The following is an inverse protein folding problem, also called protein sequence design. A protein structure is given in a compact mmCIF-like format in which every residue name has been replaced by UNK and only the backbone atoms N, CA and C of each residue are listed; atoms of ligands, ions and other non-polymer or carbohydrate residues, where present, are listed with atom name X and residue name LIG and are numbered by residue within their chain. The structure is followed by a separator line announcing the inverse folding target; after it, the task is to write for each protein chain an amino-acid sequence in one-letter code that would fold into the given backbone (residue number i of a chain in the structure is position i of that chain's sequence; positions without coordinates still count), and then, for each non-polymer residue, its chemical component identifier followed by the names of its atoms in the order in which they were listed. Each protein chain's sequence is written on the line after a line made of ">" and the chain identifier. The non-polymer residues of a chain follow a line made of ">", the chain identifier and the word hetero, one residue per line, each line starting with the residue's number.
data_IF_594804140865
#
_entry.id   IF_594804140865
#
_cell.length_a   1.000
_cell.length_b   1.000
_cell.length_c   1.000
_cell.angle_alpha   90.00
_cell.angle_beta   90.00
_cell.angle_gamma   90.00
#
_symmetry.space_group_name_H-M   'P 1'
#
loop_
_entity.id
_entity.type
_entity.pdbx_description
1 polymer ?
#
# COMPACT_ATOMS: atom_id res chain seq x y z
N UNK A 1 -8.40 -3.72 14.18
CA UNK A 1 -8.83 -3.26 13.01
C UNK A 1 -9.74 -2.62 12.88
N UNK A 2 -9.88 -1.57 12.30
CA UNK A 2 -11.34 -0.48 11.92
C UNK A 2 -11.32 -1.25 10.50
N UNK A 3 -12.52 -1.12 10.07
CA UNK A 3 -12.93 -1.22 8.58
C UNK A 3 -13.79 -0.12 8.05
N UNK A 4 -13.64 0.72 6.88
CA UNK A 4 -14.56 1.32 6.61
C UNK A 4 -15.26 1.06 4.81
N UNK A 5 -16.25 0.77 4.33
CA UNK A 5 -17.08 0.60 3.50
C UNK A 5 -16.66 1.62 2.24
N UNK A 6 -16.15 1.22 1.19
CA UNK A 6 -15.90 2.40 -0.15
C UNK A 6 -16.15 1.80 -1.26
N UNK A 7 -17.21 1.69 -1.72
CA UNK A 7 -17.75 1.42 -2.90
C UNK A 7 -18.14 -0.11 -3.23
N UNK A 8 -18.59 -0.24 -2.05
CA UNK A 8 -19.45 -1.77 -1.51
C UNK A 8 -18.17 -3.03 -1.02
N UNK A 9 -16.95 -2.62 -0.83
CA UNK A 9 -15.90 -3.18 -0.08
C UNK A 9 -15.06 -2.95 1.02
N UNK A 10 -15.23 -3.83 1.73
CA UNK A 10 -14.61 -3.07 3.43
C UNK A 10 -13.23 -3.09 3.33
N UNK A 11 -12.81 -1.96 3.23
CA UNK A 11 -11.40 -1.17 3.99
C UNK A 11 -10.58 -1.33 4.87
N UNK A 12 -10.04 -2.28 5.52
CA UNK A 12 -9.05 -2.41 6.61
C UNK A 12 -7.99 -1.13 6.80
N UNK A 13 -7.95 -0.78 8.09
CA UNK A 13 -7.03 0.08 8.47
C UNK A 13 -7.24 -0.07 10.39
N UNK A 14 -5.72 0.87 10.14
CA UNK A 14 -5.61 0.68 12.13
C UNK A 14 -5.07 2.08 12.16
N UNK A 15 -5.24 2.59 13.51
CA UNK A 15 -4.87 4.23 13.65
C UNK A 15 -4.48 4.15 15.32
N UNK A 16 -3.43 4.83 15.44
CA UNK A 16 -2.65 5.05 16.68
C UNK A 16 -2.45 7.46 16.68
N UNK A 17 -2.43 6.85 18.11
CA UNK A 17 -2.47 8.28 18.56
C UNK A 17 -3.41 9.65 18.81
N UNK A 18 -3.28 10.44 19.31
CA UNK A 18 -4.58 11.62 18.80
C UNK A 18 -4.93 12.20 17.87
N UNK A 19 -6.17 12.09 17.43
CA UNK A 19 -6.81 12.45 16.59
C UNK A 19 -6.41 14.14 16.26
N UNK A 20 -6.01 14.59 17.24
CA UNK A 20 -6.22 15.86 17.14
C UNK A 20 -4.49 16.11 16.62
N UNK A 21 -3.82 15.61 16.42
CA UNK A 21 -2.11 15.94 16.19
C UNK A 21 -2.07 15.61 14.38
N UNK A 22 -1.04 15.87 13.83
CA UNK A 22 -0.98 16.18 12.30
C UNK A 22 -1.32 14.54 12.01
N UNK A 23 -2.39 14.73 10.93
CA UNK A 23 -2.21 13.17 10.33
C UNK A 23 -1.26 12.51 9.56
N UNK A 24 -1.28 11.30 9.73
CA UNK A 24 -0.36 11.05 8.98
C UNK A 24 -0.62 9.33 7.91
N UNK A 25 -0.54 9.10 7.07
CA UNK A 25 -1.54 7.56 6.58
C UNK A 25 -0.38 7.06 5.90
N UNK A 26 -0.08 5.60 5.80
CA UNK A 26 0.82 5.18 5.09
C UNK A 26 0.23 4.11 4.18
N UNK A 27 1.02 4.11 3.15
CA UNK A 27 0.44 3.10 1.97
C UNK A 27 1.07 2.09 1.93
N UNK A 28 0.90 0.35 1.44
CA UNK A 28 2.12 0.07 1.69
C UNK A 28 2.46 -0.56 0.09
N UNK A 29 3.70 -1.48 -0.45
CA UNK A 29 3.67 -1.83 -1.33
C UNK A 29 3.00 -2.76 -1.89
N UNK A 30 3.20 -3.52 -3.14
CA UNK A 30 2.99 -4.44 -4.01
C UNK A 30 2.73 -5.83 -2.83
N UNK A 31 1.43 -6.27 -2.76
CA UNK A 31 0.77 -7.59 -2.30
C UNK A 31 1.65 -7.54 -0.56
N UNK A 32 1.55 -6.57 -0.17
CA UNK A 32 1.84 -6.28 0.98
C UNK A 32 0.76 -5.84 1.93
N UNK A 33 0.53 -5.41 3.35
CA UNK A 33 -0.44 -4.81 4.04
C UNK A 33 -0.47 -4.11 4.79
N UNK A 34 -1.26 -3.39 5.95
CA UNK A 34 -1.07 -2.68 7.09
C UNK A 34 -0.53 -2.80 8.19
N UNK A 35 -0.29 -4.09 8.34
CA UNK A 35 0.93 -5.22 9.36
C UNK A 35 2.16 -4.58 9.03
N UNK A 36 2.71 -4.39 7.73
CA UNK A 36 4.23 -4.39 7.45
C UNK A 36 4.42 -3.07 8.17
N UNK A 37 3.42 -2.08 8.86
CA UNK A 37 3.68 -0.59 9.52
C UNK A 37 3.17 -0.34 10.56
N UNK A 38 2.60 -1.82 11.18
CA UNK A 38 1.85 -1.50 12.44
C UNK A 38 2.88 -1.04 13.92
N UNK A 39 4.18 -1.52 13.29
CA UNK A 39 4.99 -1.16 14.70
C UNK A 39 5.46 0.04 14.50
N UNK A 40 5.56 1.17 13.36
CA UNK A 40 5.80 2.39 13.30
C UNK A 40 4.50 3.15 13.63
N UNK A 41 3.32 2.94 13.94
CA UNK A 41 2.08 3.99 14.52
C UNK A 41 2.53 3.71 15.82
N UNK A 42 2.67 2.78 16.39
CA UNK A 42 3.02 2.03 17.96
C UNK A 42 4.30 3.52 18.22
N UNK A 43 4.97 3.47 17.46
CA UNK A 43 6.33 4.50 17.92
C UNK A 43 6.05 5.77 17.52
N UNK A 44 5.13 5.98 16.89
CA UNK A 44 5.54 7.61 16.36
C UNK A 44 3.73 8.18 16.92
N UNK A 45 2.65 7.48 17.90
CA UNK A 45 1.39 7.62 18.35
C UNK A 45 1.83 8.97 19.22
N UNK A 46 2.76 9.50 20.01
CA UNK A 46 3.09 10.34 20.95
C UNK A 46 2.52 11.69 20.27
N UNK A 47 3.34 11.80 18.82
CA UNK A 47 3.04 13.00 17.72
C UNK A 47 2.20 13.25 16.78
N UNK A 48 1.79 12.46 16.52
CA UNK A 48 1.02 11.98 15.23
C UNK A 48 0.02 11.06 15.41
N UNK A 49 -0.92 11.44 14.64
CA UNK A 49 -2.46 10.38 14.02
C UNK A 49 -1.60 9.62 13.30
N UNK A 50 -0.90 8.73 13.66
CA UNK A 50 -0.85 7.81 12.24
C UNK A 50 -1.68 6.44 12.17
N UNK A 51 -1.78 6.63 10.60
CA UNK A 51 -2.92 5.49 9.96
C UNK A 51 -1.93 4.29 9.28
N UNK A 52 -2.29 3.46 9.01
CA UNK A 52 -2.15 2.68 8.07
C UNK A 52 -3.14 1.87 7.43
N UNK A 53 -3.14 1.10 6.55
CA UNK A 53 -4.37 0.81 5.48
C UNK A 53 -3.72 0.01 4.87
N UNK A 54 -4.57 -1.05 4.44
CA UNK A 54 -4.50 -2.63 3.41
C UNK A 54 -5.25 -2.03 2.30
N UNK A 55 -4.80 -2.02 0.94
CA UNK A 55 -5.30 -1.85 0.00
C UNK A 55 -6.75 -2.60 -0.14
N UNK A 56 -8.02 -2.71 -1.13
CA UNK A 56 -8.53 -3.72 -1.56
C UNK A 56 -8.16 -4.62 -2.33
N UNK A 57 -8.48 -5.77 -2.35
CA UNK A 57 -7.59 -6.92 -2.54
C UNK A 57 -6.27 -7.46 -2.23
N UNK A 58 -6.33 -6.93 -0.89
CA UNK A 58 -5.05 -7.24 0.56
C UNK A 58 -5.14 -6.70 1.74
N UNK A 59 -4.42 -7.77 2.42
CA UNK A 59 -4.54 -7.38 4.02
C UNK A 59 -5.90 -8.55 4.05
N UNK A 60 -6.58 -7.49 5.21
CA UNK A 60 -8.12 -7.74 5.45
C UNK A 60 -9.09 -7.14 5.03
N UNK A 61 -8.45 -6.37 3.64
CA UNK A 61 -9.40 -5.82 2.80
C UNK A 61 -10.43 -6.32 1.74
N UNK A 62 -11.40 -6.23 1.85
CA UNK A 62 -12.52 -7.16 0.61
C UNK A 62 -11.66 -7.37 -0.91
N UNK A 63 -11.69 -8.24 -1.45
CA UNK A 63 -11.51 -8.54 -2.75
C UNK A 63 -12.46 -8.11 -3.74
N UNK A 64 -12.17 -7.54 -4.95
CA UNK A 64 -12.97 -6.59 -5.58
C UNK A 64 -12.92 -7.17 -7.09
N UNK A 65 -14.17 -7.13 -8.01
CA UNK A 65 -14.24 -8.15 -9.25
C UNK A 65 -13.21 -7.25 -10.53
N UNK A 66 -12.61 -6.11 -9.76
CA UNK A 66 -12.20 -5.07 -10.46
C UNK A 66 -11.36 -4.03 -10.09
N UNK A 67 -9.75 -3.66 -10.52
CA UNK A 67 -8.89 -3.33 -10.03
C UNK A 67 -8.43 -1.66 -11.12
N UNK A 68 -8.33 -0.80 -10.47
CA UNK A 68 -8.30 0.58 -11.27
C UNK A 68 -7.44 1.52 -10.24
N UNK A 69 -6.88 2.02 -10.76
CA UNK A 69 -5.54 3.93 -10.48
C UNK A 69 -6.83 4.29 -9.49
N UNK A 70 -8.14 4.40 -9.92
CA UNK A 70 -9.54 5.19 -9.02
C UNK A 70 -9.41 4.45 -7.70
N UNK A 71 -9.72 2.95 -7.87
CA UNK A 71 -10.31 2.20 -7.30
C UNK A 71 -9.52 2.80 -5.65
N UNK A 72 -8.07 1.96 -6.10
CA UNK A 72 -7.54 2.61 -5.01
C UNK A 72 -6.95 3.79 -4.41
N UNK A 73 -7.02 5.14 -5.23
CA UNK A 73 -7.51 6.05 -4.67
C UNK A 73 -8.44 6.70 -3.76
N UNK A 74 -9.71 5.80 -4.27
CA UNK A 74 -10.68 5.84 -3.31
C UNK A 74 -10.64 5.17 -2.04
N UNK A 75 -10.24 4.20 -2.10
CA UNK A 75 -9.72 3.27 -0.92
C UNK A 75 -9.16 4.25 0.19
N UNK A 76 -7.50 4.86 -0.27
CA UNK A 76 -7.03 5.69 0.52
C UNK A 76 -7.93 6.88 0.98
N UNK A 77 -8.73 7.63 0.16
CA UNK A 77 -9.26 8.41 0.56
C UNK A 77 -10.97 8.24 1.38
N UNK A 78 -11.42 7.06 1.44
CA UNK A 78 -12.50 6.75 2.29
C UNK A 78 -11.53 6.08 3.61
N UNK A 79 -10.91 5.63 3.63
CA UNK A 79 -9.77 5.45 4.97
C UNK A 79 -9.57 7.24 6.06
N UNK A 80 -9.48 7.97 4.80
CA UNK A 80 -8.53 9.49 5.53
C UNK A 80 -10.03 9.86 5.90
N UNK A 81 -11.05 9.77 5.04
CA UNK A 81 -12.65 10.64 6.07
C UNK A 81 -13.09 9.82 6.75
N UNK A 82 -13.07 8.51 6.78
CA UNK A 82 -13.55 7.38 8.20
C UNK A 82 -12.65 8.36 9.31
N UNK A 83 -11.01 7.74 9.31
CA UNK A 83 -10.42 8.31 10.11
C UNK A 83 -10.51 9.57 10.84
N UNK A 84 -11.28 10.56 10.19
CA UNK A 84 -11.26 11.67 10.45
C UNK A 84 -9.71 12.87 10.65
N UNK A 85 -9.17 12.49 9.28
CA UNK A 85 -8.10 12.74 8.98
C UNK A 85 -8.12 14.37 8.13
N UNK A 86 -7.48 14.98 8.93
CA UNK A 86 -7.32 16.63 8.55
C UNK A 86 -6.43 16.89 8.22
N UNK A 87 -6.45 17.93 7.03
CA UNK A 87 -4.79 17.73 6.05
C UNK A 87 -3.33 16.75 6.08
N UNK A 88 -3.86 15.56 5.98
CA UNK A 88 -2.93 14.49 5.99
C UNK A 88 -1.61 14.41 5.24
N UNK A 89 -0.21 14.14 5.72
CA UNK A 89 0.80 13.69 5.12
C UNK A 89 0.42 12.39 4.96
N UNK A 90 0.52 11.74 3.10
CA UNK A 90 0.77 10.52 2.69
C UNK A 90 1.81 9.99 2.67
N UNK A 91 2.19 8.87 2.75
CA UNK A 91 3.65 8.13 2.83
C UNK A 91 3.07 7.38 2.20
N UNK A 92 3.74 6.93 0.56
CA UNK A 92 3.84 5.82 -0.09
C UNK A 92 4.93 5.17 -0.57
N UNK A 93 4.56 3.89 0.29
CA UNK A 93 6.29 2.68 -0.51
C UNK A 93 5.88 1.98 -2.02
N UNK A 94 6.44 2.00 -2.46
CA UNK A 94 6.84 1.26 -4.08
C UNK A 94 5.43 1.55 -4.64
N UNK A 95 4.26 0.61 -4.76
CA UNK A 95 3.07 0.56 -5.07
C UNK A 95 2.27 1.62 -4.20
N UNK A 96 2.36 1.74 -3.56
CA UNK A 96 1.91 2.87 -2.18
C UNK A 96 2.52 3.88 -2.74
N UNK A 97 3.47 4.10 -3.23
CA UNK A 97 4.03 5.81 -3.83
C UNK A 97 3.23 5.63 -5.00
N UNK A 98 3.08 5.14 -5.89
CA UNK A 98 2.11 5.45 -7.06
C UNK A 98 1.06 6.02 -6.88
N UNK A 99 -0.20 4.96 -6.23
CA UNK A 99 -1.02 5.38 -5.34
C UNK A 99 -1.66 6.68 -4.48
N UNK A 100 -0.39 6.82 -3.84
CA UNK A 100 -0.06 8.24 -2.72
C UNK A 100 -0.12 9.40 -4.19
N UNK A 101 0.66 9.39 -4.73
CA UNK A 101 0.97 10.22 -6.21
C UNK A 101 -0.52 10.44 -6.76
N UNK A 102 -1.29 9.85 -7.18
CA UNK A 102 -2.51 9.92 -7.68
C UNK A 102 -3.44 10.30 -7.21
N UNK A 103 -3.48 9.94 -5.50
CA UNK A 103 -4.24 10.37 -4.54
C UNK A 103 -3.60 11.93 -4.58
N UNK A 104 -2.70 12.55 -4.23
CA UNK A 104 -2.37 13.23 -4.44
C UNK A 104 -2.42 14.40 -5.46
N UNK A 105 -2.59 14.02 -6.99
CA UNK A 105 -2.96 14.96 -8.30
C UNK A 105 -4.54 15.23 -8.07
N UNK A 106 -5.27 14.21 -6.78
CA UNK A 106 -6.71 14.98 -7.11
C UNK A 106 -7.33 15.49 -5.66
N UNK A 107 -6.30 15.76 -4.18
CA UNK A 107 -6.45 16.00 -3.06
C UNK A 107 -5.10 16.59 -2.43
N UNK A 108 -4.23 17.33 -3.44
CA UNK A 108 -3.21 17.61 -2.75
C UNK A 108 -3.56 18.97 -2.57
N UNK A 109 -5.00 19.94 -2.43
CA UNK A 109 -5.17 20.99 -1.82
C UNK A 109 -5.62 20.96 -0.16
N UNK A 110 -6.09 19.53 -0.30
CA UNK A 110 -6.58 19.16 1.63
C UNK A 110 -5.09 18.05 2.17
N UNK A 111 -4.17 18.28 1.33
CA UNK A 111 -3.00 17.07 1.91
C UNK A 111 -1.92 18.47 2.87
N UNK A 112 -1.66 18.12 3.32
CA UNK A 112 -0.15 18.81 4.00
C UNK A 112 1.06 18.24 3.29
N UNK A 113 0.97 17.08 3.09
CA UNK A 113 2.46 16.51 2.63
C UNK A 113 2.29 15.61 1.76
N UNK A 114 3.24 14.89 0.53
CA UNK A 114 3.18 14.06 0.19
C UNK A 114 4.70 13.46 0.32
N UNK A 115 5.29 12.08 0.84
CA UNK A 115 6.16 11.23 0.76
C UNK A 115 6.37 10.04 0.28
N UNK A 116 7.59 9.97 -0.91
CA UNK A 116 7.51 8.94 -1.79
C UNK A 116 8.82 8.29 -1.00
N UNK A 117 8.37 6.73 -1.02
CA UNK A 117 9.52 6.27 -0.23
C UNK A 117 9.81 4.92 -1.42
N UNK A 118 11.13 4.77 -1.82
CA UNK A 118 11.39 3.71 -2.97
C UNK A 118 10.32 3.75 -4.17
N UNK A 119 10.13 5.00 -4.34
CA UNK A 119 9.09 4.98 -5.54
C UNK A 119 9.81 5.91 -6.47
N UNK A 120 10.17 5.12 -7.87
CA UNK A 120 10.86 6.34 -9.28
C UNK A 120 9.56 6.82 -9.74
N UNK A 121 9.38 7.86 -10.31
CA UNK A 121 8.79 9.02 -11.06
C UNK A 121 9.46 8.82 -12.66
N UNK A 122 9.06 8.11 -13.33
CA UNK A 122 9.40 8.14 -14.64
C UNK A 122 9.19 9.20 -15.63
N UNK A 123 9.48 9.88 -16.46
CA UNK A 123 9.34 10.67 -17.46
C UNK A 123 8.34 9.39 -18.35
N UNK A 124 7.65 10.57 -19.13
CA UNK A 124 6.62 9.49 -20.04
C UNK A 124 7.38 8.41 -20.72
N UNK A 125 8.16 8.64 -21.14
CA UNK A 125 9.46 8.32 -22.70
C UNK A 125 9.85 6.91 -21.98
N UNK A 126 10.23 7.12 -20.74
CA UNK A 126 11.13 5.82 -20.16
C UNK A 126 9.84 5.31 -19.07
N UNK A 127 8.46 5.43 -19.37
CA UNK A 127 7.26 4.68 -18.70
C UNK A 127 7.29 3.46 -19.76
N UNK A 128 7.23 2.23 -18.33
CA UNK A 128 6.67 0.58 -18.94
C UNK A 128 5.72 0.63 -18.28
N UNK A 129 4.66 -0.33 -19.23
CA UNK A 129 3.30 -0.37 -18.77
C UNK A 129 3.75 -2.08 -18.29
N UNK A 130 4.12 -1.89 -16.84
CA UNK A 130 4.66 -3.56 -16.52
C UNK A 130 3.39 -4.17 -16.29
N UNK A 131 1.87 -3.88 -15.94
CA UNK A 131 0.97 -4.58 -15.68
C UNK A 131 0.18 -4.96 -17.16
N UNK A 132 0.24 -4.13 -18.12
CA UNK A 132 -0.56 -4.11 -19.37
C UNK A 132 -0.59 -5.15 -20.00
N UNK A 133 0.74 -5.75 -19.76
CA UNK A 133 1.22 -6.64 -20.77
C UNK A 133 1.32 -8.72 -19.85
N UNK A 134 0.72 -8.28 -19.09
CA UNK A 134 0.75 -9.72 -17.62
C UNK A 134 -0.24 -10.49 -18.31
N UNK A 135 0.07 -11.87 -18.16
CA UNK A 135 -0.87 -12.92 -17.93
C UNK A 135 -1.72 -12.48 -16.93
N UNK A 136 -3.18 -12.96 -17.48
CA UNK A 136 -3.96 -13.06 -16.15
C UNK A 136 -3.84 -14.00 -15.07
N UNK A 137 -4.03 -13.33 -13.82
CA UNK A 137 -2.98 -14.03 -12.84
C UNK A 137 -3.98 -15.99 -12.51
N UNK A 138 -3.16 -16.66 -12.03
CA UNK A 138 -3.56 -17.80 -11.33
C UNK A 138 -4.61 -17.32 -10.49
N UNK A 139 -5.68 -18.58 -9.74
CA UNK A 139 -6.42 -18.53 -8.80
C UNK A 139 -5.07 -18.94 -7.51
N UNK A 140 -5.66 -18.10 -6.47
CA UNK A 140 -4.54 -18.40 -5.38
C UNK A 140 -4.09 -19.95 -4.95
N UNK A 141 -3.21 -20.13 -4.36
CA UNK A 141 -2.75 -21.71 -4.47
C UNK A 141 -3.14 -21.49 -2.83
N UNK A 142 -4.18 -22.49 -2.65
CA UNK A 142 -4.54 -23.07 -1.47
C UNK A 142 -3.30 -24.27 -0.84
N UNK A 143 -3.14 -24.21 0.13
CA UNK A 143 -2.44 -25.50 1.22
C UNK A 143 -3.63 -25.98 2.13
N UNK A 144 -2.71 -27.15 2.55
CA UNK A 144 -3.34 -27.63 3.76
C UNK A 144 -2.93 -26.85 5.09
N UNK A 145 -1.72 -26.39 5.09
CA UNK A 145 -1.07 -26.14 6.48
C UNK A 145 -0.80 -24.20 6.58
N UNK A 146 -1.00 -23.58 7.36
CA UNK A 146 -0.60 -22.06 7.32
C UNK A 146 0.97 -22.41 7.45
N UNK A 147 2.05 -23.27 7.98
CA UNK A 147 2.75 -22.94 8.27
C UNK A 147 4.02 -23.74 6.93
N UNK A 148 2.99 -24.16 6.12
CA UNK A 148 3.49 -23.92 4.28
C UNK A 148 3.37 -23.05 3.93
N UNK A 149 2.82 -21.56 4.09
CA UNK A 149 2.67 -20.62 3.47
C UNK A 149 4.06 -19.85 4.02
N UNK A 150 4.33 -20.01 5.25
CA UNK A 150 5.23 -18.99 6.01
C UNK A 150 6.17 -19.01 5.76
N UNK A 151 6.64 -20.69 5.83
CA UNK A 151 8.19 -21.09 5.06
C UNK A 151 8.07 -21.03 3.95
N UNK A 152 7.53 -20.14 2.53
CA UNK A 152 7.86 -19.52 1.94
C UNK A 152 7.88 -18.52 1.40
N UNK A 153 7.26 -17.34 2.72
CA UNK A 153 7.63 -16.11 2.55
C UNK A 153 8.70 -15.56 2.46
N UNK A 154 9.22 -14.55 1.54
CA UNK A 154 10.56 -13.88 1.15
C UNK A 154 10.05 -12.03 1.19
N UNK A 155 11.45 -12.06 1.48
CA UNK A 155 11.21 -10.11 1.21
C UNK A 155 11.72 -10.26 -0.38
N UNK A 156 10.59 -9.50 -1.13
CA UNK A 156 10.99 -8.80 -2.54
C UNK A 156 11.38 -7.35 -2.67
N UNK A 157 12.15 -7.22 -2.98
CA UNK A 157 13.72 -7.84 -3.07
C UNK A 157 14.15 -8.81 -2.21
N UNK A 158 15.28 -9.86 -2.68
CA UNK A 158 16.10 -10.73 -1.56
C UNK A 158 16.43 -9.78 -0.79
N UNK A 159 16.16 -9.79 0.71
CA UNK A 159 17.08 -9.12 1.40
C UNK A 159 17.25 -9.75 2.74
N UNK A 160 18.33 -9.25 3.76
CA UNK A 160 18.46 -9.51 5.08
C UNK A 160 17.86 -8.90 6.20
N UNK A 161 17.35 -9.25 6.93
CA UNK A 161 16.70 -8.52 7.90
C UNK A 161 16.78 -8.79 9.62
N UNK A 162 17.89 -8.79 10.25
CA UNK A 162 18.29 -8.92 11.74
C UNK A 162 17.06 -8.92 12.59
N UNK A 163 15.80 -8.39 12.31
CA UNK A 163 14.74 -8.57 12.93
C UNK A 163 13.64 -9.75 12.83
N UNK A 164 14.10 -10.79 12.58
CA UNK A 164 13.60 -12.14 12.34
C UNK A 164 12.02 -12.05 12.98
N UNK A 165 11.91 -11.57 14.01
CA UNK A 165 10.46 -11.55 14.55
C UNK A 165 9.38 -10.56 13.86
N UNK A 166 9.99 -9.28 13.24
CA UNK A 166 9.37 -8.65 12.44
C UNK A 166 8.78 -9.97 10.92
N UNK A 167 9.67 -10.01 10.53
CA UNK A 167 9.89 -11.17 8.91
C UNK A 167 8.05 -11.64 9.31
N UNK A 168 8.71 -12.52 10.49
CA UNK A 168 7.79 -14.07 11.46
C UNK A 168 6.25 -13.44 11.42
N UNK A 169 6.52 -11.88 12.27
CA UNK A 169 5.05 -11.26 11.94
C UNK A 169 4.12 -11.15 10.91
N UNK A 170 5.02 -10.80 9.96
CA UNK A 170 4.44 -9.95 8.55
C UNK A 170 4.17 -11.03 7.82
N UNK A 171 4.97 -12.23 7.71
CA UNK A 171 4.86 -13.64 7.23
C UNK A 171 3.42 -14.47 7.76
N UNK A 172 3.07 -14.41 8.97
CA UNK A 172 2.03 -14.99 9.77
C UNK A 172 0.49 -13.86 9.24
N UNK A 173 0.77 -12.97 9.67
CA UNK A 173 -0.54 -12.28 8.90
C UNK A 173 -0.47 -11.46 7.20
N UNK A 174 0.18 -12.26 6.17
CA UNK A 174 0.10 -12.07 4.62
C UNK A 174 -0.59 -13.72 4.81
N UNK A 175 -1.11 -14.40 5.68
CA UNK A 175 -2.18 -15.74 5.53
C UNK A 175 -3.54 -15.36 5.97
N UNK A 176 -4.36 -16.00 4.94
CA UNK A 176 -6.12 -16.22 5.35
C UNK A 176 -6.30 -17.69 5.35
N UNK A 177 -7.01 -17.78 6.03
CA UNK A 177 -7.77 -19.21 6.47
C UNK A 177 -8.97 -19.12 5.31
N UNK A 178 -9.31 -20.08 4.61
CA UNK A 178 -10.19 -20.52 3.51
C UNK A 178 -11.10 -21.85 3.81
N UNK A 179 -12.05 -22.14 3.16
CA UNK A 179 -12.90 -22.97 3.43
C UNK A 179 -12.15 -24.46 3.08
N UNK A 180 -11.48 -24.77 2.67
CA UNK A 180 -10.31 -25.46 1.85
C UNK A 180 -9.09 -25.55 2.55
N UNK A 181 -8.83 -24.95 3.10
CA UNK A 181 -7.28 -24.68 3.34
C UNK A 181 -6.73 -22.82 4.07
N UNK A 182 -5.27 -22.61 3.46
CA UNK A 182 -5.09 -21.45 3.71
C UNK A 182 -4.34 -21.00 2.24
N UNK A 183 -4.50 -19.57 2.31
CA UNK A 183 -3.97 -18.81 1.15
C UNK A 183 -3.17 -17.61 1.51
N UNK A 184 -2.38 -17.02 0.68
CA UNK A 184 -1.92 -15.53 0.82
C UNK A 184 -2.90 -14.59 0.69
N UNK A 185 -2.87 -13.38 1.80
CA UNK A 185 -4.07 -12.35 1.65
C UNK A 185 -4.01 -11.54 0.48
N UNK A 186 -3.60 -11.31 -0.24
CA UNK A 186 -3.90 -10.88 -1.64
C UNK A 186 -4.22 -11.38 -2.59
N UNK A 187 -5.58 -10.62 -3.10
CA UNK A 187 -5.96 -11.08 -4.80
C UNK A 187 -5.06 -11.07 -5.98
N UNK A 188 -4.27 -12.18 -6.14
CA UNK A 188 -3.37 -12.30 -7.45
C UNK A 188 -3.86 -11.35 -8.58
N UNK A 189 -5.50 -11.39 -8.66
CA UNK A 189 -5.87 -10.24 -9.97
C UNK A 189 -5.85 -8.70 -9.73
N UNK A 190 -5.29 -8.42 -8.45
CA UNK A 190 -5.31 -6.85 -8.08
C UNK A 190 -5.06 -6.54 -9.09
N UNK A 191 -3.78 -6.49 -10.04
CA UNK A 191 -3.02 -6.03 -10.89
C UNK A 191 -3.74 -6.28 -12.54
N UNK A 192 -4.43 -7.03 -13.04
CA UNK A 192 -4.83 -7.40 -13.77
C UNK A 192 -5.67 -6.56 -14.91
N UNK A 193 -5.11 -6.56 -15.88
CA UNK A 193 -5.38 -4.82 -16.76
C UNK A 193 -5.25 -3.67 -15.85
N UNK A 194 -4.92 -3.33 -14.76
CA UNK A 194 -4.51 -2.18 -14.41
C UNK A 194 -3.48 -1.29 -15.55
N UNK A 195 -3.96 -0.16 -15.42
CA UNK A 195 -3.20 0.78 -15.93
C UNK A 195 -2.62 1.68 -14.85
N UNK A 196 -1.36 1.74 -15.22
CA UNK A 196 -0.47 2.88 -14.06
C UNK A 196 -0.97 4.11 -14.45
N UNK A 197 -0.49 4.00 -16.05
CA UNK A 197 -0.26 5.73 -16.97
C UNK A 197 0.98 6.21 -16.70
N UNK A 198 0.81 7.10 -18.05
CA UNK A 198 2.89 7.90 -18.30
C UNK A 198 2.59 9.04 -17.71
N UNK A 199 1.68 9.96 -16.82
CA UNK A 199 1.32 10.87 -16.32
C UNK A 199 2.28 11.25 -14.83
N UNK A 200 2.95 10.33 -14.35
CA UNK A 200 3.47 10.34 -13.23
C UNK A 200 4.18 11.74 -12.71
N UNK A 201 5.27 12.29 -14.08
CA UNK A 201 6.25 13.35 -13.65
C UNK A 201 5.11 14.64 -14.02
N UNK A 202 3.81 14.77 -14.72
CA UNK A 202 3.36 15.77 -15.20
C UNK A 202 2.33 16.32 -13.54
N UNK A 203 2.09 14.83 -13.07
CA UNK A 203 1.31 15.17 -11.26
C UNK A 203 1.86 16.02 -10.69
N UNK A 204 3.72 14.86 -10.93
CA UNK A 204 4.16 15.41 -9.73
C UNK A 204 4.76 17.49 -9.79
N UNK A 205 4.68 17.81 -11.53
CA UNK A 205 5.00 18.80 -11.31
C UNK A 205 3.86 20.14 -11.04
N UNK A 206 2.46 19.20 -10.70
CA UNK A 206 1.14 20.29 -10.49
C UNK A 206 0.73 19.79 -9.07
N UNK A 207 1.29 19.45 -8.54
CA UNK A 207 0.89 18.73 -7.08
C UNK A 207 1.03 20.30 -6.11
N UNK A 208 -0.05 20.68 -5.04
CA UNK A 208 -0.39 22.05 -4.38
C UNK A 208 0.65 21.61 -2.91
N UNK A 209 0.99 20.63 -2.61
CA UNK A 209 1.54 19.90 -1.28
C UNK A 209 2.84 20.07 -1.62
N UNK A 210 3.58 20.31 -0.34
CA UNK A 210 5.11 19.70 -0.33
C UNK A 210 5.17 18.53 -1.05
N UNK A 211 6.31 17.67 -1.57
CA UNK A 211 6.72 15.95 -1.75
C UNK A 211 8.16 16.38 -1.37
N UNK A 212 8.14 14.72 -0.54
CA UNK A 212 9.73 14.58 -0.07
C UNK A 212 9.99 13.05 -0.98
N UNK A 213 11.02 12.86 -0.78
CA UNK A 213 11.49 11.64 -1.86
C UNK A 213 12.31 10.64 -0.62
N UNK A 214 12.12 9.63 -0.21
CA UNK A 214 13.08 8.76 0.67
C UNK A 214 13.48 7.49 0.24
N UNK A 215 14.56 7.29 0.01
CA UNK A 215 14.79 5.93 -0.68
C UNK A 215 16.51 5.26 -0.32
N UNK A 216 16.43 4.12 0.18
CA UNK A 216 17.29 3.25 0.69
C UNK A 216 18.89 3.58 -0.16
N UNK A 217 19.85 3.48 0.84
CA UNK A 217 21.04 3.79 -0.20
C UNK A 217 22.04 2.36 -0.64
N UNK A 218 21.13 1.42 -0.81
CA UNK A 218 21.47 0.26 -1.69
C UNK A 218 19.60 -0.50 -2.14
N UNK A 219 18.69 0.53 -2.72
CA UNK A 219 17.86 0.40 -3.51
C UNK A 219 18.32 0.24 -4.68
N UNK A 220 17.43 -0.49 -5.22
CA UNK A 220 17.79 -1.21 -6.83
C UNK A 220 17.14 -0.91 -7.90
N UNK A 221 16.09 0.25 -7.51
CA UNK A 221 14.97 1.63 -8.40
C UNK A 221 16.14 2.62 -8.86
N UNK A 222 16.98 2.94 -8.83
CA UNK A 222 17.58 4.24 -8.65
C UNK A 222 18.72 3.85 -9.40
N UNK A 223 19.17 2.46 -10.03
CA UNK A 223 20.56 2.07 -10.36
C UNK A 223 20.42 1.81 -11.92
N UNK A 224 19.99 3.31 -12.39
CA UNK A 224 20.20 3.50 -14.15
C UNK A 224 21.32 4.21 -14.53
#
# INVERSE_FOLDING_TARGET
>A
SKFVEVHGAKIEYMEWGNPKNQSVIMLHGTNAHAHWFKFIGAMLSDKYHFVVMSFSGMGGSDWRSFYTRDTFVDDVWGVVNDAGMENPIIVGHSFGGMVSLITASKHSQDMSGLLLVDFVVYKPEEHHEWYADRTPARPPRIVDNKEDLIKRFRLMPPQACVNQYLVDYIADHSTRQTETGWAWTFDPAAYDGLVIGSDHSEILSNLQCPVGFYYGEHTVEFNA
#
